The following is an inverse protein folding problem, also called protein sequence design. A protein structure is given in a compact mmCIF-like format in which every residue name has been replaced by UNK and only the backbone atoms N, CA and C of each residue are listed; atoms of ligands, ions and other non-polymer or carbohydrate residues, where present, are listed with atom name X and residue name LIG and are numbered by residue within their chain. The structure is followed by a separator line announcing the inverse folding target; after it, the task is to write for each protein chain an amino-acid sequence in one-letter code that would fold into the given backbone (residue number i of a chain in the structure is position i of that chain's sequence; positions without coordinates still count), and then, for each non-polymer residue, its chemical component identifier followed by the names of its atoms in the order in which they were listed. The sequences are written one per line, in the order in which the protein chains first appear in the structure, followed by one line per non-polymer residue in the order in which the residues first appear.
data_IF_423267032566
#
_entry.id   IF_423267032566
#
_cell.length_a   1.000
_cell.length_b   1.000
_cell.length_c   1.000
_cell.angle_alpha   90.00
_cell.angle_beta   90.00
_cell.angle_gamma   90.00
#
_symmetry.space_group_name_H-M   'P 1'
#
loop_
_entity.id
_entity.type
_entity.pdbx_description
1 polymer ?
#
# COMPACT_ATOMS: atom_id res chain seq x y z
N UNK A 1 -1.74 3.21 -9.46
CA UNK A 1 -1.63 1.70 -9.65
C UNK A 1 -1.78 1.68 -11.23
N UNK A 2 -0.93 0.43 -11.71
CA UNK A 2 -0.79 0.26 -13.35
C UNK A 2 -1.85 -0.85 -13.50
N UNK A 3 -3.34 -0.87 -13.48
CA UNK A 3 -4.24 -2.24 -13.34
C UNK A 3 -4.72 -2.05 -14.59
N UNK A 4 -5.12 -1.33 -15.74
CA UNK A 4 -5.61 -1.30 -16.98
C UNK A 4 -4.59 -0.89 -17.74
N UNK A 5 -4.57 -2.17 -18.94
CA UNK A 5 -3.70 -1.93 -19.91
C UNK A 5 -4.19 -0.57 -21.11
N UNK A 6 -3.35 0.18 -21.12
CA UNK A 6 -3.10 1.45 -21.78
C UNK A 6 -3.66 1.14 -23.39
N UNK A 7 -3.22 0.17 -23.67
CA UNK A 7 -3.09 -0.28 -25.35
C UNK A 7 -4.78 -0.90 -25.50
N UNK A 8 -4.93 -1.98 -24.62
CA UNK A 8 -6.29 -2.43 -24.83
C UNK A 8 -7.31 -0.94 -24.70
N UNK A 9 -7.25 -0.65 -23.25
CA UNK A 9 -8.13 0.64 -23.09
C UNK A 9 -8.65 1.28 -24.42
N UNK A 10 -7.43 2.31 -24.55
CA UNK A 10 -7.54 3.16 -26.21
C UNK A 10 -8.06 1.99 -27.24
N UNK A 11 -7.84 1.12 -27.67
CA UNK A 11 -7.93 0.18 -28.61
C UNK A 11 -9.21 -0.21 -29.12
N UNK A 12 -9.88 -0.59 -28.01
CA UNK A 12 -10.88 -1.97 -27.42
C UNK A 12 -11.76 -1.50 -26.91
N UNK A 13 -11.45 -0.60 -25.78
CA UNK A 13 -12.65 0.18 -24.75
C UNK A 13 -13.30 1.30 -25.41
N UNK A 14 -12.72 2.01 -25.37
CA UNK A 14 -13.02 3.33 -26.40
C UNK A 14 -13.33 3.48 -27.90
N UNK A 15 -13.79 1.83 -28.53
CA UNK A 15 -13.80 1.90 -29.63
C UNK A 15 -15.44 2.50 -30.12
N UNK A 16 -15.56 3.84 -31.02
CA UNK A 16 -17.01 3.87 -30.35
C UNK A 16 -18.15 3.00 -31.37
N UNK A 17 -17.72 2.07 -32.12
CA UNK A 17 -18.95 0.68 -32.96
C UNK A 17 -18.70 -0.17 -32.12
N UNK A 18 -18.30 -0.26 -30.42
CA UNK A 18 -18.38 -1.29 -29.50
C UNK A 18 -19.63 -0.57 -28.37
N UNK A 19 -20.90 -1.28 -29.03
CA UNK A 19 -21.99 -0.82 -28.02
C UNK A 19 -21.93 -0.29 -26.61
N UNK A 20 -22.40 0.42 -25.68
CA UNK A 20 -22.51 0.93 -24.76
C UNK A 20 -22.31 -0.11 -23.75
N UNK A 21 -21.13 0.12 -23.09
CA UNK A 21 -20.44 -1.00 -22.11
C UNK A 21 -20.53 0.08 -20.88
N UNK A 22 -21.65 -0.55 -20.11
CA UNK A 22 -21.67 -0.09 -18.32
C UNK A 22 -20.03 -0.50 -17.95
N UNK A 23 -19.78 -1.17 -17.59
CA UNK A 23 -18.41 -1.56 -17.01
C UNK A 23 -17.11 -0.23 -17.84
N UNK A 24 -17.42 -0.77 -18.93
CA UNK A 24 -16.42 0.74 -19.10
C UNK A 24 -16.52 2.06 -18.66
N UNK A 25 -17.97 2.34 -18.77
CA UNK A 25 -18.49 3.98 -18.70
C UNK A 25 -18.06 3.46 -16.69
N UNK A 26 -18.51 2.14 -15.96
CA UNK A 26 -18.05 2.52 -14.49
C UNK A 26 -16.64 2.95 -14.31
N UNK A 27 -15.52 2.06 -14.76
CA UNK A 27 -14.23 2.51 -14.78
C UNK A 27 -13.97 3.55 -15.19
N UNK A 28 -14.51 4.11 -16.19
CA UNK A 28 -13.67 5.41 -16.35
C UNK A 28 -14.36 6.83 -15.20
N UNK A 29 -15.56 6.80 -14.67
CA UNK A 29 -16.39 6.91 -13.46
C UNK A 29 -15.15 7.02 -12.63
N UNK A 30 -14.68 5.64 -12.31
CA UNK A 30 -13.45 5.22 -11.15
C UNK A 30 -12.22 6.12 -11.50
N UNK A 31 -12.23 6.22 -12.44
CA UNK A 31 -10.54 6.96 -12.95
C UNK A 31 -10.87 8.53 -12.94
N UNK A 32 -11.78 8.92 -13.12
CA UNK A 32 -11.98 10.54 -12.41
C UNK A 32 -11.98 10.52 -10.85
N UNK A 33 -13.00 9.70 -10.27
CA UNK A 33 -13.08 9.65 -9.13
C UNK A 33 -11.44 9.71 -7.94
N UNK A 34 -10.46 8.72 -8.61
CA UNK A 34 -9.41 8.61 -7.87
C UNK A 34 -8.72 10.00 -7.83
N UNK A 35 -9.05 10.18 -8.94
CA UNK A 35 -8.29 11.87 -9.88
C UNK A 35 -8.68 13.00 -8.55
N UNK A 36 -9.73 12.93 -8.07
CA UNK A 36 -10.43 13.75 -6.97
C UNK A 36 -9.66 14.21 -5.79
N UNK A 37 -9.53 15.68 -5.45
CA UNK A 37 -8.66 15.72 -4.80
C UNK A 37 -9.66 17.16 -3.91
N UNK A 38 -9.90 16.97 -2.33
CA UNK A 38 -10.31 17.98 -1.57
C UNK A 38 -10.23 19.41 -1.92
N UNK A 39 -11.35 20.48 -1.87
CA UNK A 39 -11.01 21.59 -2.00
C UNK A 39 -11.47 22.66 -0.52
N UNK A 40 -11.51 23.76 -0.65
CA UNK A 40 -12.06 24.63 0.26
C UNK A 40 -13.79 24.66 0.75
N UNK A 41 -14.16 24.61 -1.07
CA UNK A 41 -15.25 24.68 -1.18
C UNK A 41 -16.19 23.37 -1.40
N UNK A 42 -15.41 22.43 -1.55
CA UNK A 42 -15.75 20.74 -1.69
C UNK A 42 -14.63 19.89 -0.46
N UNK A 43 -14.72 20.14 0.58
CA UNK A 43 -14.32 19.39 1.43
C UNK A 43 -14.38 17.79 2.01
N UNK A 44 -15.06 17.47 1.83
CA UNK A 44 -15.96 15.69 2.33
C UNK A 44 -16.07 15.04 0.88
N UNK A 45 -15.00 14.12 1.45
CA UNK A 45 -15.02 13.11 0.59
C UNK A 45 -16.12 11.86 0.16
N UNK A 46 -17.62 12.33 0.75
CA UNK A 46 -18.22 11.34 0.15
C UNK A 46 -19.45 12.74 -0.85
N UNK A 47 -18.25 12.58 -2.22
CA UNK A 47 -18.32 13.60 -3.47
C UNK A 47 -19.95 12.55 -4.00
N UNK A 48 -20.85 13.63 -5.07
CA UNK A 48 -21.42 13.12 -5.59
C UNK A 48 -21.05 11.90 -6.53
N UNK A 49 -19.73 12.38 -7.44
CA UNK A 49 -19.47 11.20 -7.78
C UNK A 49 -18.93 10.18 -7.53
N UNK A 50 -18.61 10.04 -5.71
CA UNK A 50 -18.12 8.95 -5.01
C UNK A 50 -19.47 8.17 -4.68
N UNK A 51 -20.73 9.09 -4.72
CA UNK A 51 -21.70 7.84 -4.36
C UNK A 51 -22.46 7.50 -5.70
N UNK A 52 -22.35 8.04 -6.55
CA UNK A 52 -23.00 7.56 -8.03
C UNK A 52 -21.71 6.52 -8.56
N UNK A 53 -20.79 6.57 -8.33
CA UNK A 53 -19.96 5.21 -8.67
C UNK A 53 -19.95 3.88 -7.78
N UNK A 54 -20.44 4.13 -6.60
CA UNK A 54 -20.44 3.15 -5.55
C UNK A 54 -22.10 3.03 -6.00
N UNK A 55 -22.88 3.21 -6.16
CA UNK A 55 -24.21 2.67 -6.55
C UNK A 55 -24.37 2.61 -8.06
N UNK A 56 -23.37 2.72 -8.95
CA UNK A 56 -23.23 2.12 -10.21
C UNK A 56 -22.94 0.58 -10.06
N UNK A 57 -21.48 0.64 -9.31
CA UNK A 57 -21.18 -0.70 -8.67
C UNK A 57 -21.62 -1.49 -8.71
N UNK A 58 -22.73 -1.21 -7.20
CA UNK A 58 -23.15 -2.12 -6.88
C UNK A 58 -25.02 -3.20 -7.93
N UNK A 59 -25.11 -1.61 -8.74
CA UNK A 59 -26.40 -2.17 -9.81
C UNK A 59 -25.78 -3.35 -10.59
N UNK A 60 -24.51 -2.86 -10.91
CA UNK A 60 -23.39 -3.92 -11.94
C UNK A 60 -23.47 -5.31 -11.08
N UNK A 61 -23.10 -4.98 -10.31
CA UNK A 61 -23.09 -6.45 -9.35
C UNK A 61 -24.55 -7.28 -9.11
N UNK A 62 -25.48 -6.40 -9.16
CA UNK A 62 -26.91 -7.06 -9.07
C UNK A 62 -26.96 -7.69 -10.39
N UNK A 63 -26.69 -6.83 -11.32
CA UNK A 63 -27.15 -7.60 -12.88
C UNK A 63 -25.78 -8.76 -13.20
N UNK A 64 -25.18 -9.33 -11.75
CA UNK A 64 -24.32 -10.86 -12.18
C UNK A 64 -22.96 -10.44 -13.45
N UNK A 65 -23.49 -9.22 -13.77
CA UNK A 65 -22.15 -8.62 -14.75
C UNK A 65 -20.39 -8.96 -14.36
N UNK A 66 -20.20 -9.43 -14.04
CA UNK A 66 -18.46 -9.50 -13.74
C UNK A 66 -17.42 -9.76 -14.50
N UNK A 67 -16.95 -8.54 -14.87
CA UNK A 67 -15.92 -8.63 -16.03
C UNK A 67 -14.61 -7.65 -15.06
N UNK A 68 -13.37 -7.57 -16.10
CA UNK A 68 -12.30 -7.01 -15.55
C UNK A 68 -12.21 -5.79 -15.64
N UNK A 69 -12.94 -5.13 -16.58
CA UNK A 69 -13.00 -3.72 -15.95
C UNK A 69 -13.96 -3.19 -14.68
N UNK A 70 -14.94 -3.56 -14.45
CA UNK A 70 -15.49 -3.47 -13.34
C UNK A 70 -15.10 -4.29 -11.99
N UNK A 71 -14.49 -4.93 -12.02
CA UNK A 71 -13.07 -5.02 -10.99
C UNK A 71 -12.20 -4.17 -10.48
N UNK A 72 -11.73 -3.84 -12.02
CA UNK A 72 -10.89 -2.69 -12.00
C UNK A 72 -11.41 -1.61 -11.42
N UNK A 73 -11.88 -0.92 -12.01
CA UNK A 73 -13.17 -0.19 -11.09
C UNK A 73 -13.55 0.20 -9.89
N UNK A 74 -13.78 -1.02 -9.23
CA UNK A 74 -14.09 -1.26 -7.76
C UNK A 74 -12.88 -1.34 -7.26
N UNK A 75 -11.64 -1.64 -7.89
CA UNK A 75 -10.30 -1.68 -6.61
C UNK A 75 -9.96 0.13 -6.80
N UNK A 76 -10.20 0.83 -8.04
CA UNK A 76 -10.14 2.30 -7.78
C UNK A 76 -11.28 2.80 -6.70
N UNK A 77 -12.13 2.59 -6.75
CA UNK A 77 -12.92 3.05 -5.70
C UNK A 77 -12.46 2.24 -3.92
N UNK A 78 -11.88 1.71 -4.17
CA UNK A 78 -11.60 0.95 -2.79
C UNK A 78 -10.17 1.57 -2.57
N UNK A 79 -9.63 2.32 -3.36
CA UNK A 79 -8.32 2.78 -3.53
C UNK A 79 -8.75 4.78 -2.80
N UNK A 80 -9.75 5.35 -3.42
CA UNK A 80 -10.26 6.29 -3.35
C UNK A 80 -10.51 6.84 -1.76
N UNK A 81 -11.29 5.03 -1.61
CA UNK A 81 -11.68 5.01 0.13
C UNK A 81 -10.90 4.81 1.02
N UNK A 82 -10.04 4.10 0.50
CA UNK A 82 -8.53 4.56 1.52
C UNK A 82 -7.71 5.60 1.78
N UNK A 83 -7.90 6.26 0.59
CA UNK A 83 -6.77 7.59 0.19
C UNK A 83 -7.52 8.71 1.19
N UNK A 84 -9.19 8.65 1.13
CA UNK A 84 -10.10 9.55 2.33
C UNK A 84 -10.89 9.30 3.59
N UNK A 85 -10.10 8.01 4.05
CA UNK A 85 -10.14 7.27 5.35
C UNK A 85 -11.61 6.85 5.36
N UNK A 86 -12.62 6.55 4.17
CA UNK A 86 -13.81 6.07 4.36
C UNK A 86 -13.81 5.01 4.65
N UNK A 87 -14.14 4.71 6.33
CA UNK A 87 -13.93 3.20 6.92
C UNK A 87 -15.19 2.77 7.68
N UNK A 88 -15.69 2.37 7.59
CA UNK A 88 -15.16 0.62 7.38
C UNK A 88 -15.61 0.56 5.50
N UNK A 89 -16.32 1.32 5.23
CA UNK A 89 -15.84 0.81 3.89
C UNK A 89 -15.21 0.63 2.70
N UNK A 90 -13.89 1.31 3.20
CA UNK A 90 -12.99 0.66 2.31
C UNK A 90 -12.16 -0.74 2.73
N UNK A 91 -12.60 -1.46 3.65
CA UNK A 91 -12.40 -2.74 4.08
C UNK A 91 -13.08 -3.74 3.38
N UNK A 92 -14.49 -3.01 3.48
CA UNK A 92 -15.70 -3.46 2.64
C UNK A 92 -15.53 -3.79 1.30
N UNK A 93 -15.10 -2.59 0.71
CA UNK A 93 -14.92 -2.83 -1.31
C UNK A 93 -13.21 -3.81 -1.43
N UNK A 94 -12.47 -3.51 -0.34
CA UNK A 94 -11.23 -4.12 -0.66
C UNK A 94 -11.73 -5.71 -0.57
N UNK A 95 -12.51 -6.16 0.67
CA UNK A 95 -13.18 -7.44 0.64
C UNK A 95 -13.81 -7.99 -0.47
N UNK A 96 -14.96 -6.96 -1.05
CA UNK A 96 -15.85 -7.42 -2.51
C UNK A 96 -14.65 -7.80 -3.38
N UNK A 97 -13.51 -6.89 -3.52
CA UNK A 97 -12.51 -7.49 -4.80
C UNK A 97 -12.18 -8.60 -4.75
N UNK A 98 -11.63 -8.88 -3.76
CA UNK A 98 -11.08 -10.31 -3.49
C UNK A 98 -12.32 -11.45 -3.45
N UNK A 99 -13.43 -11.23 -3.53
CA UNK A 99 -14.00 -12.37 -3.65
C UNK A 99 -14.76 -12.62 -5.19
N UNK A 100 -14.74 -10.88 -5.56
CA UNK A 100 -14.87 -10.83 -7.26
C UNK A 100 -13.99 -11.69 -8.16
N UNK A 101 -12.81 -11.47 -7.72
CA UNK A 101 -11.31 -11.84 -8.43
C UNK A 101 -11.46 -13.40 -8.20
N UNK A 102 -11.73 -14.02 -6.94
CA UNK A 102 -11.77 -15.49 -6.52
C UNK A 102 -13.24 -15.94 -7.63
N UNK A 103 -14.10 -15.27 -8.04
CA UNK A 103 -14.99 -15.86 -8.59
C UNK A 103 -14.81 -15.35 -10.25
N UNK A 104 -14.03 -14.83 -10.80
CA UNK A 104 -13.58 -14.46 -11.85
C UNK A 104 -12.14 -16.00 -11.98
N UNK A 105 -11.55 -16.70 -11.41
CA UNK A 105 -10.82 -17.58 -11.07
C UNK A 105 -9.34 -17.08 -11.28
N UNK A 106 -9.13 -15.55 -10.64
CA UNK A 106 -7.74 -15.14 -10.69
C UNK A 106 -7.55 -15.26 -9.16
N UNK A 107 -6.29 -15.81 -9.00
CA UNK A 107 -5.10 -16.68 -7.96
C UNK A 107 -4.10 -16.58 -8.42
N UNK A 108 -3.33 -16.92 -7.40
CA UNK A 108 -1.62 -17.49 -7.79
C UNK A 108 -1.45 -18.51 -8.43
N UNK A 109 -2.67 -19.85 -8.52
CA UNK A 109 -2.61 -20.76 -9.48
C UNK A 109 -2.89 -20.63 -10.65
N UNK A 110 -3.73 -19.71 -10.77
CA UNK A 110 -4.52 -19.13 -12.05
C UNK A 110 -3.83 -18.60 -12.71
N UNK A 111 -2.69 -17.61 -12.72
CA UNK A 111 -1.66 -16.92 -13.10
C UNK A 111 -0.43 -17.71 -14.29
N UNK A 112 -0.84 -18.40 -13.70
CA UNK A 112 -0.17 -19.80 -15.18
C UNK A 112 -0.93 -19.94 -16.12
N UNK A 113 -1.53 -18.90 -17.17
CA UNK A 113 -1.97 -18.48 -17.93
C UNK A 113 -1.60 -18.94 -19.06
N UNK A 114 -0.65 -19.70 -19.66
CA UNK A 114 0.08 -20.69 -20.80
C UNK A 114 -1.06 -21.53 -21.66
N UNK A 115 -1.95 -21.91 -20.78
CA UNK A 115 -3.05 -22.64 -21.70
C UNK A 115 -4.38 -22.65 -22.23
N UNK A 116 -4.49 -20.96 -22.40
CA UNK A 116 -6.16 -19.97 -22.45
C UNK A 116 -5.66 -19.11 -23.84
N UNK A 117 -6.15 -19.05 -24.70
CA UNK A 117 -6.00 -18.31 -25.91
C UNK A 117 -6.08 -16.76 -25.81
N UNK A 118 -5.76 -16.12 -24.56
CA UNK A 118 -5.61 -14.96 -23.94
C UNK A 118 -4.44 -14.43 -24.40
N UNK A 119 -4.27 -13.17 -25.16
CA UNK A 119 -2.75 -12.40 -25.23
C UNK A 119 -1.80 -12.25 -24.19
N UNK A 120 -0.69 -12.03 -24.61
CA UNK A 120 0.33 -11.59 -23.42
C UNK A 120 -0.36 -10.31 -22.48
N UNK A 121 -0.70 -9.37 -22.82
CA UNK A 121 -1.26 -8.02 -22.84
C UNK A 121 -2.54 -8.33 -21.38
N UNK A 122 -3.79 -9.40 -21.95
CA UNK A 122 -4.38 -9.57 -20.93
C UNK A 122 -4.01 -10.34 -20.02
N UNK A 123 -3.32 -11.67 -20.14
CA UNK A 123 -2.49 -12.39 -18.83
C UNK A 123 -2.11 -11.24 -17.72
N UNK A 124 -0.72 -10.50 -18.34
CA UNK A 124 -0.55 -9.45 -17.54
C UNK A 124 -1.32 -8.40 -16.67
N UNK A 125 -2.44 -8.03 -17.61
CA UNK A 125 -3.42 -7.15 -17.11
C UNK A 125 -4.53 -8.10 -15.58
N UNK A 126 -4.80 -9.09 -16.20
CA UNK A 126 -5.38 -9.85 -14.60
C UNK A 126 -4.34 -10.39 -13.94
N UNK A 127 -3.04 -10.60 -13.98
CA UNK A 127 -2.07 -10.86 -13.02
C UNK A 127 -1.96 -9.75 -12.26
N UNK A 128 -1.47 -8.09 -12.68
CA UNK A 128 -1.88 -7.03 -11.73
C UNK A 128 -2.87 -6.76 -11.17
N UNK A 129 -4.05 -7.13 -11.74
CA UNK A 129 -5.58 -7.03 -11.28
C UNK A 129 -5.56 -7.82 -9.47
N UNK A 130 -4.86 -8.94 -9.78
CA UNK A 130 -4.92 -9.88 -8.71
C UNK A 130 -3.83 -9.19 -7.76
N UNK A 131 -2.67 -8.34 -8.01
CA UNK A 131 -1.27 -8.17 -7.04
C UNK A 131 -1.70 -6.87 -6.53
N UNK A 132 -3.15 -5.86 -7.39
CA UNK A 132 -3.08 -5.02 -6.71
C UNK A 132 -4.46 -4.87 -5.54
N UNK A 133 -5.20 -6.04 -5.80
CA UNK A 133 -6.51 -6.30 -4.45
C UNK A 133 -5.03 -6.98 -3.01
N UNK A 134 -4.24 -7.67 -3.46
CA UNK A 134 -3.43 -8.21 -2.77
C UNK A 134 -2.55 -7.57 -1.63
N UNK A 135 -2.23 -6.51 -2.62
CA UNK A 135 -1.35 -4.93 -2.06
C UNK A 135 -2.21 -4.22 -1.23
N UNK A 136 -3.63 -4.07 -1.76
CA UNK A 136 -4.62 -2.90 -1.08
C UNK A 136 -4.82 -3.68 0.47
N UNK A 137 -5.18 -5.29 -0.06
CA UNK A 137 -5.37 -6.24 0.91
C UNK A 137 -4.52 -6.02 2.58
N UNK A 138 -3.34 -6.56 2.36
CA UNK A 138 -2.26 -6.45 3.08
C UNK A 138 -2.37 -4.81 3.42
N UNK A 139 -2.22 -3.85 2.94
CA UNK A 139 -2.16 -2.76 3.37
C UNK A 139 -3.05 -2.46 4.57
N UNK A 140 -4.38 -1.83 4.51
CA UNK A 140 -5.36 -2.12 5.13
C UNK A 140 -5.29 -3.22 6.44
N UNK A 141 -4.75 -3.84 6.37
CA UNK A 141 -4.31 -4.95 7.41
C UNK A 141 -3.28 -4.25 8.87
N UNK A 142 -2.26 -3.20 8.14
CA UNK A 142 -1.17 -3.10 8.86
C UNK A 142 -2.18 -1.29 9.86
N UNK A 143 -3.45 -1.27 9.45
CA UNK A 143 -4.46 -1.14 10.71
C UNK A 143 -5.10 -1.86 11.60
N UNK A 144 -5.13 -3.16 11.25
CA UNK A 144 -5.55 -3.69 12.20
C UNK A 144 -5.10 -5.31 11.79
N UNK A 145 -3.57 -5.59 12.21
CA UNK A 145 -2.99 -6.71 12.30
C UNK A 145 -3.91 -7.89 12.79
N UNK A 146 -4.24 -8.12 13.74
CA UNK A 146 -5.31 -9.37 14.23
C UNK A 146 -6.36 -10.08 13.51
N UNK A 147 -6.49 -9.38 12.06
CA UNK A 147 -8.24 -9.98 11.54
C UNK A 147 -7.26 -11.47 10.26
N UNK A 148 -8.00 -11.93 10.36
CA UNK A 148 -7.68 -13.34 9.23
C UNK A 148 -7.93 -12.32 7.90
N UNK A 149 -7.07 -12.70 7.16
CA UNK A 149 -6.42 -12.21 5.69
C UNK A 149 -7.51 -13.27 4.95
N UNK A 150 -7.93 -12.99 3.81
CA UNK A 150 -9.29 -13.12 2.87
C UNK A 150 -8.09 -13.95 1.57
N UNK A 151 -7.29 -13.37 1.11
CA UNK A 151 -6.44 -13.78 0.01
C UNK A 151 -5.34 -14.76 0.52
N UNK A 152 -5.20 -15.95 -0.71
CA UNK A 152 -3.92 -16.37 0.05
C UNK A 152 -2.34 -15.61 -0.01
N UNK A 153 -1.34 -15.11 0.86
CA UNK A 153 -0.51 -14.70 0.09
C UNK A 153 0.68 -14.86 -0.76
N UNK A 154 1.35 -13.95 -1.23
CA UNK A 154 2.14 -14.88 -2.27
C UNK A 154 3.67 -15.44 -1.90
N UNK A 155 3.55 -16.77 -3.00
CA UNK A 155 4.77 -17.47 -1.99
C UNK A 155 6.39 -16.49 -2.87
N UNK A 156 6.74 -17.58 -2.47
CA UNK A 156 8.04 -16.60 -3.16
C UNK A 156 8.50 -16.84 -4.13
N UNK A 157 8.17 -18.47 -5.01
CA UNK A 157 8.17 -18.25 -6.38
C UNK A 157 7.13 -17.60 -7.68
N UNK A 158 6.46 -17.07 -6.46
CA UNK A 158 5.31 -15.74 -7.58
C UNK A 158 5.71 -15.11 -8.26
N UNK A 159 5.17 -14.85 -9.61
CA UNK A 159 5.70 -14.06 -10.91
C UNK A 159 5.13 -12.49 -10.30
N UNK A 160 6.11 -11.88 -10.79
CA UNK A 160 6.24 -10.29 -10.43
C UNK A 160 5.80 -9.85 -11.98
N UNK A 161 4.81 -8.48 -11.42
CA UNK A 161 4.28 -7.63 -12.46
C UNK A 161 5.86 -7.78 -13.76
N UNK A 162 5.60 -7.31 -15.30
CA UNK A 162 5.89 -6.60 -16.06
C UNK A 162 6.43 -5.36 -15.93
N UNK A 163 7.74 -5.14 -16.64
CA UNK A 163 7.74 -3.50 -16.57
C UNK A 163 6.44 -2.82 -17.27
N UNK A 164 6.44 -1.61 -16.55
CA UNK A 164 4.88 -0.61 -16.84
C UNK A 164 5.02 -0.12 -18.31
N UNK A 165 6.06 0.36 -18.76
CA UNK A 165 6.82 0.75 -19.81
C UNK A 165 6.18 -0.04 -21.04
N UNK A 166 7.13 -1.00 -20.83
CA UNK A 166 7.25 -2.47 -21.43
C UNK A 166 5.85 -3.08 -21.60
N UNK A 167 4.39 -3.18 -21.10
CA UNK A 167 3.72 -3.69 -20.72
C UNK A 167 2.53 -2.72 -21.56
N UNK A 168 2.88 -1.32 -21.64
CA UNK A 168 1.97 0.05 -21.87
C UNK A 168 2.03 -0.51 -23.58
N UNK A 169 3.40 -1.10 -23.70
CA UNK A 169 4.09 -0.51 -25.54
C UNK A 169 3.08 -1.96 -25.46
N UNK A 170 3.26 -2.91 -24.88
CA UNK A 170 2.42 -4.49 -25.80
C UNK A 170 3.67 -4.88 -26.16
N UNK A 171 5.04 -4.60 -25.77
CA UNK A 171 6.25 -5.05 -25.87
C UNK A 171 6.48 -6.49 -24.86
N UNK A 172 6.70 -7.27 -25.48
CA UNK A 172 6.96 -8.59 -24.13
C UNK A 172 8.46 -8.60 -24.20
N UNK A 173 8.66 -7.96 -22.47
CA UNK A 173 9.72 -8.19 -21.95
C UNK A 173 10.89 -9.56 -22.77
N UNK A 174 11.74 -9.79 -22.52
CA UNK A 174 12.75 -11.31 -23.14
C UNK A 174 12.61 -11.98 -21.28
N UNK A 175 12.64 -13.32 -22.18
CA UNK A 175 11.96 -14.39 -20.99
C UNK A 175 12.87 -14.63 -19.60
N UNK A 176 13.18 -13.78 -18.96
CA UNK A 176 13.43 -13.39 -17.27
C UNK A 176 12.11 -13.41 -16.78
N UNK A 177 11.04 -14.42 -16.06
CA UNK A 177 10.35 -14.28 -15.56
C UNK A 177 10.70 -13.76 -13.63
N UNK A 178 10.36 -12.78 -13.67
CA UNK A 178 11.21 -12.72 -11.52
C UNK A 178 9.91 -12.69 -11.16
N UNK A 179 10.26 -13.22 -9.80
CA UNK A 179 9.52 -13.64 -8.85
C UNK A 179 9.26 -12.92 -7.86
N UNK A 180 8.56 -13.61 -7.01
CA UNK A 180 8.85 -11.99 -5.74
C UNK A 180 10.09 -12.20 -4.74
N UNK A 181 10.60 -13.61 -4.59
CA UNK A 181 11.92 -13.81 -3.97
C UNK A 181 12.95 -13.29 -4.95
N UNK A 182 12.92 -13.15 -6.02
CA UNK A 182 13.77 -12.67 -6.64
C UNK A 182 15.20 -11.59 -5.93
N UNK A 183 16.61 -11.95 -6.08
CA UNK A 183 17.35 -10.79 -5.81
C UNK A 183 16.89 -9.38 -6.21
N UNK A 184 17.08 -8.46 -4.86
CA UNK A 184 16.68 -7.04 -4.84
C UNK A 184 17.45 -6.57 -6.14
N UNK A 185 18.50 -6.92 -6.00
CA UNK A 185 19.80 -6.17 -7.18
C UNK A 185 19.63 -6.43 -8.59
N UNK A 186 17.98 -6.58 -8.98
CA UNK A 186 17.48 -6.20 -10.26
C UNK A 186 16.70 -5.37 -10.83
N UNK A 187 17.07 -4.37 -11.60
CA UNK A 187 16.72 -3.85 -12.40
C UNK A 187 14.66 -3.87 -12.61
N UNK A 188 14.52 -3.03 -11.97
CA UNK A 188 12.35 -3.76 -11.93
C UNK A 188 11.16 -2.79 -12.07
N UNK A 189 10.40 -2.86 -12.23
CA UNK A 189 9.25 -2.10 -12.54
C UNK A 189 8.60 -0.77 -11.44
N UNK A 190 8.12 -0.25 -11.07
CA UNK A 190 7.50 0.28 -9.64
C UNK A 190 6.75 -0.75 -9.24
N UNK A 191 6.10 -1.13 -9.69
CA UNK A 191 4.79 -2.11 -9.32
C UNK A 191 5.47 -3.47 -9.12
N UNK A 192 6.39 -4.17 -9.93
CA UNK A 192 6.87 -4.93 -9.52
C UNK A 192 7.50 -4.99 -7.87
N UNK A 193 8.46 -3.54 -7.85
CA UNK A 193 8.71 -3.19 -7.04
C UNK A 193 7.58 -3.35 -5.49
N UNK A 194 6.84 -2.79 -5.78
CA UNK A 194 5.32 -2.54 -4.91
C UNK A 194 4.85 -4.16 -4.52
N UNK A 195 5.13 -4.93 -5.52
CA UNK A 195 4.75 -6.62 -5.25
C UNK A 195 5.54 -7.43 -4.35
N UNK A 196 6.80 -6.95 -4.44
CA UNK A 196 8.05 -7.54 -3.59
C UNK A 196 7.64 -6.90 -2.08
N UNK A 197 7.61 -5.75 -2.09
CA UNK A 197 7.53 -5.29 -0.47
C UNK A 197 6.14 -5.73 -0.30
N UNK A 198 5.19 -5.90 -1.11
CA UNK A 198 4.48 -6.63 -0.28
C UNK A 198 4.06 -8.53 0.21
N UNK A 199 5.26 -9.34 -1.05
CA UNK A 199 5.69 -10.46 -0.54
C UNK A 199 5.86 -10.23 0.77
N UNK A 200 6.86 -9.51 1.24
CA UNK A 200 7.77 -9.12 2.53
C UNK A 200 6.89 -8.67 3.26
N UNK A 201 5.46 -7.74 3.60
CA UNK A 201 4.45 -7.44 4.09
C UNK A 201 4.01 -8.19 4.59
N UNK A 202 3.54 -9.26 3.52
CA UNK A 202 2.41 -10.60 4.37
C UNK A 202 3.07 -11.40 5.34
N UNK A 203 4.60 -11.91 4.94
CA UNK A 203 5.34 -12.60 5.34
C UNK A 203 5.59 -11.70 7.38
N UNK A 204 5.74 -10.69 7.12
CA UNK A 204 5.56 -9.63 8.79
C UNK A 204 4.03 -9.58 8.97
N UNK A 205 3.43 -9.79 8.29
CA UNK A 205 1.38 -10.21 8.96
C UNK A 205 1.50 -11.16 9.35
N UNK A 206 1.84 -12.62 8.73
CA UNK A 206 1.82 -13.69 9.34
C UNK A 206 2.61 -13.67 10.40
N UNK A 207 3.95 -13.50 10.06
CA UNK A 207 4.89 -13.53 11.76
C UNK A 207 4.29 -13.17 12.84
N UNK A 208 3.37 -11.79 12.77
CA UNK A 208 3.13 -10.99 14.02
C UNK A 208 1.94 -11.61 14.20
N UNK A 209 1.01 -12.35 13.39
CA UNK A 209 -0.13 -13.78 13.74
C UNK A 209 0.26 -14.41 14.44
N UNK A 210 1.07 -15.31 14.06
CA UNK A 210 1.68 -16.60 14.79
C UNK A 210 1.72 -16.27 16.03
N UNK A 211 0.65 -16.46 17.14
CA UNK A 211 1.46 -16.63 18.51
C UNK A 211 2.08 -18.42 18.61
N UNK A 212 1.53 -18.95 18.21
CA UNK A 212 2.62 -20.63 18.35
C UNK A 212 3.86 -20.69 18.07
N UNK A 213 4.46 -19.49 17.56
CA UNK A 213 5.90 -19.85 17.25
C UNK A 213 6.86 -19.92 17.99
N UNK A 214 7.46 -21.14 18.88
CA UNK A 214 8.38 -20.67 20.01
C UNK A 214 9.66 -19.79 19.67
N UNK A 215 10.01 -19.02 20.97
CA UNK A 215 10.32 -17.64 20.79
C UNK A 215 11.95 -17.44 20.02
N UNK A 216 12.64 -18.65 20.26
CA UNK A 216 13.77 -18.79 19.58
C UNK A 216 14.02 -18.85 17.77
N UNK A 217 12.97 -19.42 17.24
CA UNK A 217 12.67 -19.19 15.59
C UNK A 217 12.18 -18.19 15.24
N UNK A 218 10.83 -17.57 16.03
CA UNK A 218 10.50 -16.60 15.70
C UNK A 218 11.29 -15.45 15.91
N UNK A 219 12.37 -15.42 16.83
CA UNK A 219 12.77 -14.21 16.77
C UNK A 219 14.85 -14.22 15.54
N UNK A 220 15.04 -15.67 15.04
CA UNK A 220 15.68 -15.73 13.88
C UNK A 220 14.70 -15.31 12.66
N UNK A 221 13.91 -15.42 12.63
CA UNK A 221 12.64 -14.57 11.16
C UNK A 221 12.48 -13.69 11.11
N UNK A 222 12.41 -12.69 12.11
CA UNK A 222 12.12 -11.49 12.63
C UNK A 222 13.87 -10.52 11.90
N UNK A 223 14.82 -11.44 12.41
CA UNK A 223 15.73 -10.83 12.07
C UNK A 223 16.02 -10.79 10.32
N UNK A 224 15.41 -12.05 9.91
CA UNK A 224 15.60 -12.70 8.62
C UNK A 224 14.97 -11.52 7.84
N UNK A 225 13.63 -11.40 8.00
CA UNK A 225 12.53 -10.40 7.76
C UNK A 225 13.41 -8.80 7.80
N UNK A 226 13.20 -8.68 8.96
CA UNK A 226 14.24 -7.17 8.89
C UNK A 226 14.98 -6.58 7.85
N UNK A 227 16.36 -7.79 8.02
CA UNK A 227 17.45 -7.66 6.95
C UNK A 227 16.51 -7.76 5.51
N UNK A 228 16.05 -8.44 5.03
CA UNK A 228 15.66 -8.62 3.52
C UNK A 228 14.54 -7.16 3.64
N UNK A 229 13.91 -6.62 4.46
CA UNK A 229 12.83 -4.92 4.31
C UNK A 229 14.43 -4.14 4.14
N UNK A 230 15.30 -3.91 4.86
CA UNK A 230 16.43 -3.36 5.13
C UNK A 230 17.06 -3.03 3.61
N UNK A 231 17.56 -4.64 2.99
CA UNK A 231 18.26 -4.69 1.66
C UNK A 231 17.09 -3.95 0.65
N UNK A 232 15.81 -4.34 0.27
CA UNK A 232 15.00 -4.14 -0.80
C UNK A 232 15.08 -2.14 -0.92
N UNK A 233 14.66 -1.87 0.86
CA UNK A 233 14.54 -0.35 1.09
C UNK A 233 16.10 0.16 0.23
N UNK A 234 17.35 -0.18 0.72
CA UNK A 234 18.09 0.37 0.48
C UNK A 234 18.67 0.15 -1.27
N UNK A 235 18.63 -0.49 -1.41
CA UNK A 235 18.55 -1.26 -3.44
C UNK A 235 17.57 -0.05 -4.18
N UNK A 236 16.28 0.26 -3.71
CA UNK A 236 15.43 1.21 -3.97
C UNK A 236 15.62 2.14 -3.84
N UNK A 237 16.77 3.08 -2.98
CA UNK A 237 17.06 4.24 -2.31
C UNK A 237 18.09 4.56 -3.76
N UNK A 238 19.28 3.99 -4.25
CA UNK A 238 19.97 4.13 -5.67
C UNK A 238 19.45 4.63 -7.18
N UNK A 239 18.13 3.56 -7.38
CA UNK A 239 17.40 3.71 -7.70
C UNK A 239 16.75 4.39 -8.53
N UNK A 240 15.87 4.75 -7.64
CA UNK A 240 14.93 6.02 -7.11
C UNK A 240 15.82 7.29 -7.52
N UNK A 241 17.04 7.66 -7.18
CA UNK A 241 17.99 8.33 -7.90
C UNK A 241 18.50 8.76 -8.93
N UNK A 242 18.65 6.94 -9.51
CA UNK A 242 18.96 7.31 -11.30
C UNK A 242 17.58 7.58 -11.60
N UNK A 243 16.26 7.08 -11.65
CA UNK A 243 15.10 7.24 -11.86
C UNK A 243 14.29 8.37 -11.73
N UNK A 244 14.80 9.58 -11.10
CA UNK A 244 14.01 10.94 -10.32
C UNK A 244 12.57 9.96 -9.71
N UNK A 245 12.58 8.80 -9.07
CA UNK A 245 11.14 8.01 -8.83
C UNK A 245 11.23 9.00 -7.48
N UNK A 246 9.68 9.43 -6.92
CA UNK A 246 9.22 9.85 -6.15
C UNK A 246 8.76 9.20 -5.27
N UNK A 247 8.40 9.42 -3.62
CA UNK A 247 8.00 8.73 -2.83
C UNK A 247 7.07 7.72 -3.10
N UNK A 248 8.27 6.64 -2.90
CA UNK A 248 7.90 5.17 -3.59
C UNK A 248 7.05 4.40 -2.27
N UNK A 249 5.76 4.07 -3.05
CA UNK A 249 4.69 3.41 -2.31
C UNK A 249 5.51 1.92 -1.61
N UNK A 250 6.73 1.63 -2.63
CA UNK A 250 7.30 0.68 -2.00
C UNK A 250 8.66 0.64 -1.11
N UNK A 251 9.22 1.65 -0.71
CA UNK A 251 9.62 1.93 0.87
C UNK A 251 8.79 2.16 1.78
N UNK A 252 7.95 3.04 1.54
CA UNK A 252 6.90 3.19 2.63
C UNK A 252 5.78 1.74 2.92
N UNK A 253 5.45 0.92 2.07
CA UNK A 253 4.96 0.03 2.41
C UNK A 253 6.57 -0.95 3.53
N UNK A 254 7.57 -0.97 3.12
CA UNK A 254 8.47 -1.30 3.69
C UNK A 254 9.08 -1.13 5.00
N UNK A 255 9.03 0.22 5.16
CA UNK A 255 9.01 0.86 6.34
C UNK A 255 7.68 0.49 7.57
N UNK A 256 6.58 0.57 7.33
CA UNK A 256 5.58 0.12 7.34
C UNK A 256 5.64 -1.11 8.09
N UNK A 257 5.90 -2.08 7.25
CA UNK A 257 6.16 -3.23 7.99
C UNK A 257 7.42 -3.69 8.57
N UNK A 258 8.63 -3.02 8.88
CA UNK A 258 9.33 -2.85 10.04
C UNK A 258 9.04 -2.23 10.69
N UNK A 259 8.36 -1.47 10.81
CA UNK A 259 7.59 -0.72 12.18
C UNK A 259 6.06 -1.35 12.66
N UNK A 260 5.59 -2.51 11.89
CA UNK A 260 5.02 -3.58 12.62
C UNK A 260 5.18 -4.19 13.02
N UNK A 261 6.89 -4.61 12.69
CA UNK A 261 7.67 -6.32 12.70
C UNK A 261 8.10 -5.66 14.56
N UNK A 262 8.45 -4.48 14.47
CA UNK A 262 9.37 -4.30 15.79
C UNK A 262 8.54 -3.23 16.64
N UNK A 263 6.76 -3.34 16.85
CA UNK A 263 6.12 -2.79 17.55
C UNK A 263 6.11 -3.30 18.72
N UNK A 264 6.13 -4.74 18.58
CA UNK A 264 5.68 -5.48 20.14
C UNK A 264 6.22 -5.55 21.09
N UNK A 265 8.18 -4.94 20.47
CA UNK A 265 9.24 -4.91 21.28
C UNK A 265 9.42 -3.57 21.84
N UNK A 266 8.65 -2.46 21.41
CA UNK A 266 8.32 -0.70 21.62
C UNK A 266 7.61 -1.21 22.58
N UNK A 267 6.10 -1.84 22.98
CA UNK A 267 5.07 -2.06 24.05
C UNK A 267 5.35 -2.14 24.86
N UNK A 268 5.01 -1.93 26.20
CA UNK A 268 5.22 -2.51 27.98
C UNK A 268 4.36 -4.01 27.89
N UNK A 269 3.44 -4.49 26.45
CA UNK A 269 2.52 -5.50 27.08
C UNK A 269 3.13 -6.97 26.90
N UNK A 270 4.90 -6.37 26.59
CA UNK A 270 5.58 -7.92 26.79
C UNK A 270 5.86 -8.00 28.37
N UNK A 271 5.23 -8.77 28.52
CA UNK A 271 5.19 -10.06 29.92
C UNK A 271 6.27 -10.91 29.85
N UNK A 272 6.74 -11.15 28.49
CA UNK A 272 7.88 -12.29 28.73
C UNK A 272 9.12 -11.89 29.22
N UNK A 273 9.07 -12.74 30.09
CA UNK A 273 11.09 -12.11 30.80
C UNK A 273 11.57 -12.72 29.56
N UNK A 274 11.59 -13.06 28.74
CA UNK A 274 12.17 -13.14 27.75
C UNK A 274 12.75 -12.75 26.57
N UNK A 275 12.14 -11.62 26.73
CA UNK A 275 12.39 -10.13 25.49
C UNK A 275 13.45 -9.89 26.48
N UNK A 276 15.09 -9.98 25.52
CA UNK A 276 16.26 -9.57 25.20
C UNK A 276 16.32 -7.98 25.56
N UNK A 277 17.36 -7.25 26.58
CA UNK A 277 17.58 -5.95 26.52
C UNK A 277 17.62 -5.22 24.84
N UNK A 278 18.48 -6.45 24.36
CA UNK A 278 18.93 -6.41 22.92
C UNK A 278 18.09 -6.34 22.10
N UNK A 279 16.66 -6.94 21.78
CA UNK A 279 15.97 -6.56 21.03
C UNK A 279 14.87 -5.46 21.23
N UNK A 280 14.82 -5.15 22.29
CA UNK A 280 14.14 -3.61 22.63
C UNK A 280 15.43 -2.32 22.05
N UNK A 281 16.29 -2.87 22.23
CA UNK A 281 17.51 -1.66 21.75
C UNK A 281 17.14 -1.56 20.25
N UNK A 282 17.37 -2.72 19.10
CA UNK A 282 17.13 -2.79 18.10
C UNK A 282 15.65 -2.77 17.38
N UNK A 283 14.71 -2.77 18.32
CA UNK A 283 13.14 -1.98 17.74
C UNK A 283 13.67 -0.70 17.91
N UNK A 284 13.83 0.00 18.77
CA UNK A 284 14.55 1.31 18.81
C UNK A 284 15.15 2.00 17.52
N UNK A 285 16.48 1.73 17.34
CA UNK A 285 16.94 2.07 16.20
C UNK A 285 16.13 1.81 15.00
N UNK A 286 15.74 0.41 14.38
CA UNK A 286 14.60 0.49 13.39
C UNK A 286 13.76 1.47 13.71
N UNK A 287 13.07 2.00 14.36
CA UNK A 287 11.92 2.70 14.88
C UNK A 287 12.73 4.19 14.33
N UNK A 288 13.93 4.29 14.97
CA UNK A 288 14.78 6.29 14.59
C UNK A 288 14.87 5.82 13.31
N UNK A 289 15.71 5.15 12.28
CA UNK A 289 15.89 4.76 11.10
C UNK A 289 14.45 5.48 10.63
N UNK A 290 13.18 4.79 10.58
CA UNK A 290 12.16 4.48 9.66
C UNK A 290 11.74 5.98 9.92
N UNK A 291 11.71 6.67 11.32
CA UNK A 291 11.04 8.13 11.41
C UNK A 291 12.36 9.40 11.13
N UNK A 292 13.61 8.76 10.73
CA UNK A 292 14.20 10.06 10.32
C UNK A 292 13.96 9.81 8.48
N UNK A 293 13.96 8.86 8.64
CA UNK A 293 13.65 8.62 6.68
C UNK A 293 12.64 9.26 6.28
N UNK A 294 11.23 9.19 7.14
CA UNK A 294 10.19 9.89 7.03
C UNK A 294 10.30 11.52 7.03
N UNK A 295 11.30 11.72 7.96
CA UNK A 295 11.40 13.44 7.98
C UNK A 295 11.90 13.95 7.10
N UNK A 296 13.11 13.00 6.40
CA UNK A 296 13.78 13.63 5.45
C UNK A 296 12.85 13.50 4.22
N UNK A 297 12.25 12.93 3.63
CA UNK A 297 10.63 12.96 2.56
C UNK A 297 10.06 14.25 3.43
N UNK A 298 9.27 14.85 4.34
CA UNK A 298 8.83 15.73 4.85
C UNK A 298 9.37 17.25 4.54
N UNK A 299 10.46 16.98 4.89
CA UNK A 299 11.05 18.46 4.14
C UNK A 299 11.16 18.58 2.89
N UNK A 300 11.04 17.53 2.23
CA UNK A 300 11.44 17.64 0.48
C UNK A 300 9.71 18.03 0.11
N UNK A 301 8.74 17.51 0.77
CA UNK A 301 7.48 17.61 0.73
C UNK A 301 6.95 19.43 1.15
N UNK A 302 7.78 19.77 2.19
CA UNK A 302 7.64 21.18 2.75
C UNK A 302 7.97 21.88 1.63
N UNK A 303 9.58 21.73 1.41
CA UNK A 303 10.53 22.72 0.43
C UNK A 303 9.97 23.68 -0.84
N UNK A 304 8.89 22.57 -1.32
CA UNK A 304 8.18 22.03 -2.53
C UNK A 304 9.62 21.50 -3.29
N UNK A 305 10.58 20.93 -3.31
CA UNK A 305 11.21 20.19 -3.96
C UNK A 305 10.28 19.23 -4.41
N UNK A 306 9.37 18.17 -3.71
CA UNK A 306 7.92 17.49 -4.30
C UNK A 306 7.36 18.14 -5.22
N UNK A 307 7.16 17.46 -6.66
CA UNK A 307 6.38 17.27 -7.56
C UNK A 307 4.82 17.34 -7.33
N UNK A 308 4.00 17.61 -7.66
CA UNK A 308 2.60 17.91 -6.92
C UNK A 308 2.05 17.01 -6.27
N UNK A 309 1.92 16.52 -5.21
CA UNK A 309 0.82 16.36 -4.24
C UNK A 309 -0.15 14.66 -5.03
N UNK A 310 -1.02 15.51 -6.07
CA UNK A 310 -1.47 14.57 -7.00
C UNK A 310 -1.10 12.87 -7.51
N UNK A 311 0.16 13.63 -7.38
CA UNK A 311 1.21 12.23 -7.68
C UNK A 311 1.35 11.09 -7.21
N UNK A 312 1.15 12.03 -5.75
CA UNK A 312 1.41 10.68 -4.70
C UNK A 312 0.34 9.50 -4.11
N UNK A 313 0.94 8.47 -4.12
CA UNK A 313 -0.44 7.50 -3.74
C UNK A 313 -0.58 7.58 -2.24
N UNK A 314 -1.99 7.32 -1.78
CA UNK A 314 -2.12 7.37 -0.25
C UNK A 314 -1.73 6.15 0.41
N UNK A 315 -1.17 4.70 -0.25
CA UNK A 315 -0.39 4.08 0.64
C UNK A 315 1.12 4.61 1.12
N UNK A 316 1.51 5.45 0.85
CA UNK A 316 2.31 6.07 1.98
C UNK A 316 2.26 6.48 3.42
N UNK A 317 0.75 6.52 3.44
CA UNK A 317 0.42 7.49 4.63
C UNK A 317 0.61 6.62 6.29
N UNK A 318 0.34 5.07 6.13
CA UNK A 318 0.96 4.43 7.11
C UNK A 318 2.48 5.28 7.67
N UNK A 319 3.07 4.52 6.92
CA UNK A 319 4.40 5.49 7.05
C UNK A 319 4.38 6.46 8.20
N UNK A 320 3.99 7.44 7.43
CA UNK A 320 4.16 8.76 7.94
C UNK A 320 3.35 8.86 9.78
N UNK A 321 2.29 8.02 9.20
CA UNK A 321 1.61 7.61 11.20
C UNK A 321 2.83 7.04 11.83
N UNK A 322 3.32 6.08 11.69
CA UNK A 322 4.18 5.06 12.21
C UNK A 322 4.93 6.28 12.58
N UNK A 323 5.72 6.77 11.99
CA UNK A 323 7.06 7.55 12.07
C UNK A 323 6.83 8.86 13.40
N UNK A 324 5.23 9.72 12.95
CA UNK A 324 4.35 10.50 14.08
C UNK A 324 4.48 10.27 15.53
N UNK A 325 4.01 8.85 15.31
CA UNK A 325 3.86 8.33 16.58
C UNK A 325 5.33 7.80 17.47
N UNK A 326 6.27 7.41 16.83
CA UNK A 326 7.39 6.86 17.41
C UNK A 326 7.58 8.27 17.89
N UNK A 327 8.38 9.55 17.25
CA UNK A 327 8.50 11.02 17.42
C UNK A 327 7.66 11.75 18.45
N UNK A 328 6.39 11.56 18.60
CA UNK A 328 5.81 11.54 19.86
C UNK A 328 6.12 10.78 21.01
N UNK A 329 6.30 9.10 20.71
CA UNK A 329 6.76 9.02 22.24
C UNK A 329 8.25 9.11 22.58
N UNK A 330 9.09 9.47 21.95
CA UNK A 330 10.21 10.01 21.89
C UNK A 330 10.48 11.01 22.54
N UNK A 331 9.85 12.34 22.20
CA UNK A 331 9.36 13.27 23.00
C UNK A 331 9.24 13.45 24.33
N UNK A 332 8.14 12.22 24.61
CA UNK A 332 7.70 12.70 25.70
C UNK A 332 8.62 11.57 27.01
N UNK A 333 9.27 10.81 26.46
CA UNK A 333 10.26 9.72 26.66
C UNK A 333 11.59 10.47 27.56
N UNK A 334 12.16 10.74 26.16
CA UNK A 334 13.53 11.45 26.70
C UNK A 334 13.34 12.68 25.41
N UNK A 335 13.29 14.02 26.09
CA UNK A 335 13.45 15.10 24.94
C UNK A 335 14.71 16.15 24.82
N UNK A 336 14.75 15.02 23.82
CA UNK A 336 16.61 15.37 22.95
C UNK A 336 16.14 16.56 21.94
N UNK A 337 17.42 17.26 21.72
CA UNK A 337 17.86 18.30 21.14
C UNK A 337 17.22 18.32 19.59
N UNK A 338 16.11 18.76 18.73
CA UNK A 338 15.49 17.89 17.37
C UNK A 338 14.65 17.52 17.30
N UNK A 339 14.04 16.50 18.63
CA UNK A 339 13.30 15.62 18.11
C UNK A 339 11.94 15.95 18.25
N UNK A 340 11.86 17.30 19.02
CA UNK A 340 10.66 18.22 18.27
C UNK A 340 10.17 19.24 17.38
N UNK A 341 11.15 19.43 16.66
CA UNK A 341 10.85 19.95 15.32
C UNK A 341 11.08 18.92 14.34
N UNK A 342 11.71 17.65 14.37
CA UNK A 342 11.22 16.80 13.34
C UNK A 342 9.82 16.09 13.83
N UNK A 343 9.69 15.89 15.06
CA UNK A 343 8.01 15.39 14.72
C UNK A 343 6.79 17.09 14.01
N UNK A 344 7.04 18.07 14.30
CA UNK A 344 6.73 19.42 13.94
C UNK A 344 6.89 19.12 12.84
N UNK A 345 8.04 18.82 12.00
CA UNK A 345 7.65 18.82 10.15
C UNK A 345 7.03 17.29 9.73
N UNK A 346 6.94 16.37 10.53
CA UNK A 346 6.45 15.37 9.83
C UNK A 346 5.08 15.58 10.17
N UNK A 347 4.58 16.24 11.50
CA UNK A 347 3.13 16.83 11.25
C UNK A 347 2.12 17.44 10.25
N UNK A 348 3.44 18.47 10.30
CA UNK A 348 3.12 19.36 8.79
C UNK A 348 3.20 18.92 7.34
N UNK A 349 4.08 17.70 7.50
CA UNK A 349 3.89 17.18 5.83
C UNK A 349 2.69 16.64 5.82
N UNK A 350 2.48 15.68 6.70
CA UNK A 350 0.67 15.01 6.78
C UNK A 350 -0.15 16.13 6.97
N UNK A 351 -0.16 17.00 7.27
CA UNK A 351 -1.25 17.97 7.12
C UNK A 351 -1.32 18.52 6.02
N UNK A 352 -0.19 18.73 4.90
CA UNK A 352 -0.20 19.06 3.60
C UNK A 352 -0.70 18.07 2.78
N UNK A 353 -0.30 17.09 3.40
CA UNK A 353 -0.91 16.05 2.14
C UNK A 353 -2.49 15.62 2.48
N UNK A 354 -3.10 16.02 3.20
CA UNK A 354 -4.07 15.85 3.88
C UNK A 354 -5.34 16.94 2.70
N UNK A 355 -4.95 17.84 1.78
CA UNK A 355 -5.10 18.58 0.98
C UNK A 355 -5.06 17.79 -0.75
N UNK A 356 -4.43 16.55 -0.22
CA UNK A 356 -4.58 15.11 -1.40
C UNK A 356 -5.62 14.13 -0.92
N UNK A 357 -5.18 13.72 0.53
CA UNK A 357 -5.76 12.45 1.00
C UNK A 357 -5.92 12.89 2.55
N UNK A 358 -7.34 12.80 2.47
CA UNK A 358 -7.67 12.74 3.56
C UNK A 358 -7.51 12.11 4.88
N UNK A 359 -7.30 10.89 4.51
CA UNK A 359 -6.61 9.69 5.47
C UNK A 359 -5.44 10.40 6.50
N UNK A 360 -4.22 11.79 5.65
CA UNK A 360 -3.62 11.73 6.47
C UNK A 360 -3.97 12.78 7.95
N UNK A 361 -5.34 13.67 7.40
CA UNK A 361 -5.74 14.01 8.70
C UNK A 361 -6.55 13.35 9.88
N UNK A 362 -6.80 12.08 8.57
CA UNK A 362 -7.72 11.11 10.27
C UNK A 362 -6.55 10.72 11.00
N UNK A 363 -5.78 9.92 10.36
CA UNK A 363 -3.82 10.10 11.31
C UNK A 363 -3.90 10.93 12.37
N UNK A 364 -3.96 12.17 11.94
CA UNK A 364 -3.43 13.34 12.66
C UNK A 364 -3.85 13.55 13.95
N UNK A 365 -5.61 13.30 13.63
CA UNK A 365 -6.54 13.03 14.62
C UNK A 365 -6.37 12.05 15.64
N UNK A 366 -6.11 10.98 15.05
CA UNK A 366 -5.83 9.88 15.96
C UNK A 366 -4.65 10.09 17.06
N UNK A 367 -3.68 10.03 16.17
CA UNK A 367 -2.77 11.10 17.02
C UNK A 367 -2.64 11.87 18.21
N UNK A 368 -3.05 12.73 17.61
CA UNK A 368 -3.87 14.17 19.07
C UNK A 368 -4.35 13.53 19.81
N UNK A 369 -4.99 12.27 19.90
CA UNK A 369 -6.26 11.40 20.72
C UNK A 369 -4.78 10.87 21.37
N UNK A 370 -4.69 10.30 21.22
CA UNK A 370 -3.41 9.56 21.90
C UNK A 370 -2.48 10.32 22.95
N UNK A 371 -2.41 11.77 22.54
CA UNK A 371 -1.53 12.98 23.67
C UNK A 371 -2.75 12.91 24.60
N UNK A 372 -3.70 13.47 24.17
CA UNK A 372 -4.77 13.83 25.40
C UNK A 372 -4.88 12.17 26.21
N UNK A 373 -5.45 11.18 25.86
CA UNK A 373 -5.52 10.67 26.69
C UNK A 373 -4.42 9.55 26.99
N UNK A 374 -3.50 9.70 27.34
CA UNK A 374 -1.93 9.82 27.80
C UNK A 374 -1.81 11.35 29.08
N UNK A 375 -2.16 12.24 28.61
CA UNK A 375 -2.01 13.48 29.77
C UNK A 375 -2.66 12.83 30.87
N UNK A 376 -4.24 12.34 30.85
CA UNK A 376 -4.65 12.44 31.51
C UNK A 376 -3.93 11.13 33.00
N UNK A 377 -3.34 9.98 32.38
CA UNK A 377 -3.57 9.42 32.93
C UNK A 377 -1.75 9.75 34.07
N UNK A 378 -1.23 10.71 33.84
CA UNK A 378 -0.44 11.08 34.84
C UNK A 378 -1.06 12.20 35.91
#
# INVERSE_FOLDING_TARGET
MPIVSKRRFLNDHLNPLNVQRSDIALLCLSMKLVMWSPSPESPDSHTTTYLVARQFLYSVDISASLTLPTLQAAILIAIYEIGHAIYPGAHTSVSVCVQNAIAMGLGWKSVRWGENNLSWTETEERARVWWAIVILERYIYLGWPRRPLMSEGPGGGELLPSDDAAWDEGNRAPKYAMTASTPVNINMGPFARLAQATHLLDRVLRHVQDSAMPAKPREEEAVQLDQALRALVAFTAAETTQRQMKLCCHTALCHSAMALLHRRYLTSQCTDSDVSVHRRSLARDTMDRVSLEFFLESKKILSGEWPSLDTTSPLVLHWGYEASLHLARSVRAEPQEGTGLALETVQSALQKTNTRWKAAGAYLNILLAHQVTSSTLD
#
